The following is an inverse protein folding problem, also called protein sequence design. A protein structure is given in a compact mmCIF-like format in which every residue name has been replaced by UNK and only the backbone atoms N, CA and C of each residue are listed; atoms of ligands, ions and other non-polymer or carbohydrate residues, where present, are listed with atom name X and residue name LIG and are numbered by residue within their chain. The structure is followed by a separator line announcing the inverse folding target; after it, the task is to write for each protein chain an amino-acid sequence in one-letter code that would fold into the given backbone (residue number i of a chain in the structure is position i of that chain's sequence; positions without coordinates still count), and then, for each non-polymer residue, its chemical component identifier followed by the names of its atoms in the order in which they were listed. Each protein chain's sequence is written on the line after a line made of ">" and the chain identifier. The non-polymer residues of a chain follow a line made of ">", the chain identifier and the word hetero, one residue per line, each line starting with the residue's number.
data_IF_942593651602
#
_entry.id   IF_942593651602
#
_cell.length_a   1.000
_cell.length_b   1.000
_cell.length_c   1.000
_cell.angle_alpha   90.00
_cell.angle_beta   90.00
_cell.angle_gamma   90.00
#
_symmetry.space_group_name_H-M   'P 1'
#
loop_
_entity.id
_entity.type
_entity.pdbx_description
1 polymer ?
#
# COMPACT_ATOMS: atom_id res chain seq x y z
N UNK A 1 17.82 -4.63 2.49
CA UNK A 1 17.43 -4.65 3.71
C UNK A 1 15.79 -5.11 3.75
N UNK A 2 15.73 -5.83 4.43
CA UNK A 2 14.97 -7.07 4.49
C UNK A 2 13.41 -6.20 5.63
N UNK A 3 12.42 -5.73 4.42
CA UNK A 3 11.42 -4.85 5.51
C UNK A 3 10.00 -6.18 5.33
N UNK A 4 9.67 -6.01 6.27
CA UNK A 4 8.24 -6.45 6.84
C UNK A 4 7.33 -5.87 6.67
N UNK A 5 6.03 -5.75 5.95
CA UNK A 5 4.68 -4.97 5.73
C UNK A 5 4.15 -4.65 6.72
N UNK A 6 3.51 -5.94 7.22
CA UNK A 6 2.85 -6.43 8.85
C UNK A 6 3.82 -5.16 9.83
N UNK A 7 4.73 -5.46 9.99
CA UNK A 7 5.87 -4.45 10.93
C UNK A 7 5.68 -3.34 10.52
N UNK A 8 5.77 -2.89 9.41
CA UNK A 8 6.81 -1.52 8.86
C UNK A 8 5.02 -0.75 9.11
N UNK A 9 4.25 -1.55 8.53
CA UNK A 9 2.42 -0.48 9.19
C UNK A 9 1.90 -0.77 10.26
N UNK A 10 2.51 -1.15 11.08
CA UNK A 10 2.10 -1.10 12.56
C UNK A 10 2.72 -0.19 13.12
N UNK A 11 3.96 0.09 12.78
CA UNK A 11 5.14 0.98 13.48
C UNK A 11 4.65 2.46 13.09
N UNK A 12 4.45 2.44 11.70
CA UNK A 12 4.95 3.83 11.12
C UNK A 12 4.04 4.50 11.92
N UNK A 13 3.06 4.83 12.18
CA UNK A 13 2.11 5.79 13.20
C UNK A 13 3.06 6.39 14.35
N UNK A 14 3.57 5.44 15.46
CA UNK A 14 4.29 5.75 16.37
C UNK A 14 5.77 5.71 15.87
N UNK A 15 6.23 5.74 15.12
CA UNK A 15 7.88 5.72 14.33
C UNK A 15 8.15 6.66 13.52
N UNK A 16 7.03 7.04 12.56
CA UNK A 16 6.60 7.98 11.45
C UNK A 16 5.54 9.44 11.56
N UNK A 17 4.58 8.68 11.49
CA UNK A 17 3.77 10.21 11.97
C UNK A 17 3.99 10.96 13.65
N UNK A 18 3.93 10.59 14.52
CA UNK A 18 3.52 11.13 15.84
C UNK A 18 5.02 12.10 16.04
N UNK A 19 6.04 11.50 14.99
CA UNK A 19 7.27 12.32 15.19
C UNK A 19 7.96 12.86 14.45
N UNK A 20 6.47 13.22 12.91
CA UNK A 20 6.80 14.25 12.31
C UNK A 20 7.35 14.05 10.81
N UNK A 21 7.88 12.77 10.98
CA UNK A 21 8.59 12.25 9.68
C UNK A 21 7.61 12.03 8.53
N UNK A 22 6.74 12.83 8.19
CA UNK A 22 5.62 12.72 7.34
C UNK A 22 6.27 12.06 5.69
N UNK A 23 7.54 12.48 5.18
CA UNK A 23 8.24 12.28 3.87
C UNK A 23 8.46 10.74 3.89
N UNK A 24 9.27 10.48 5.08
CA UNK A 24 9.13 8.41 4.87
C UNK A 24 8.45 7.74 4.68
N UNK A 25 7.40 8.53 6.12
CA UNK A 25 6.02 7.39 5.72
C UNK A 25 5.35 7.49 4.73
N UNK A 26 5.45 8.50 3.78
CA UNK A 26 4.72 8.83 2.45
C UNK A 26 5.77 7.74 1.44
N UNK A 27 6.58 8.18 1.72
CA UNK A 27 7.28 7.39 0.18
C UNK A 27 7.25 6.30 0.65
N UNK A 28 7.69 5.27 1.70
CA UNK A 28 7.41 3.89 2.51
C UNK A 28 5.89 3.61 2.05
N UNK A 29 4.77 4.30 2.11
CA UNK A 29 3.34 3.86 1.57
C UNK A 29 3.57 3.76 0.12
N UNK A 30 4.08 4.94 -0.91
CA UNK A 30 4.28 4.47 -2.27
C UNK A 30 4.95 3.26 -2.23
N UNK A 31 6.02 3.26 -1.90
CA UNK A 31 6.85 1.91 -2.58
C UNK A 31 5.74 0.66 -2.27
N UNK A 32 5.17 0.34 -0.72
CA UNK A 32 4.35 -0.31 -1.14
C UNK A 32 3.25 -0.77 -1.75
N UNK A 33 2.85 0.67 -2.45
CA UNK A 33 1.60 0.58 -2.94
C UNK A 33 2.16 0.06 -4.37
N UNK A 34 3.32 0.19 -4.64
CA UNK A 34 3.85 0.43 -6.63
C UNK A 34 3.53 -1.39 -6.49
N UNK A 35 4.01 -1.77 -5.03
CA UNK A 35 4.08 -4.05 -5.12
C UNK A 35 2.14 -4.44 -4.61
N UNK A 36 1.19 -4.21 -4.56
CA UNK A 36 0.08 -4.50 -4.04
C UNK A 36 0.18 -5.47 -5.74
N UNK A 37 -0.47 -7.18 -4.95
CA UNK A 37 -0.54 -8.16 -6.10
C UNK A 37 -1.59 -8.62 -5.13
N UNK A 38 -2.41 -9.37 -6.41
CA UNK A 38 -3.61 -10.34 -5.39
C UNK A 38 -4.48 -9.87 -4.37
N UNK A 39 -4.22 -8.24 -4.56
CA UNK A 39 -5.27 -7.30 -3.98
C UNK A 39 -4.86 -7.73 -2.56
N UNK A 40 -3.63 -7.40 -2.30
CA UNK A 40 -2.41 -8.27 -0.89
C UNK A 40 -1.36 -7.12 -0.93
N UNK A 41 -1.00 -6.81 0.26
CA UNK A 41 0.29 -5.66 0.23
C UNK A 41 1.40 -7.09 1.02
N UNK A 42 2.85 -7.24 0.65
CA UNK A 42 3.50 -8.39 0.62
C UNK A 42 4.01 -8.01 2.26
N UNK A 43 4.09 -9.32 2.80
CA UNK A 43 4.74 -9.58 3.72
C UNK A 43 6.21 -9.32 3.82
N UNK A 44 7.07 -9.62 3.00
CA UNK A 44 8.17 -9.40 2.79
C UNK A 44 8.72 -8.42 1.88
N UNK A 45 8.86 -7.47 2.02
CA UNK A 45 9.22 -6.23 0.37
C UNK A 45 10.28 -7.03 -0.49
N UNK A 46 11.45 -7.13 0.56
CA UNK A 46 12.49 -8.13 -0.47
C UNK A 46 13.40 -7.01 -1.91
N UNK A 47 13.84 -5.44 -0.76
CA UNK A 47 13.72 -4.09 -2.14
C UNK A 47 12.79 -4.14 -3.13
N UNK A 48 11.27 -4.75 -3.15
CA UNK A 48 10.18 -4.41 -4.17
C UNK A 48 10.88 -5.47 -4.69
N UNK A 49 12.17 -6.02 -4.99
CA UNK A 49 12.24 -7.42 -6.00
C UNK A 49 11.90 -8.29 -5.76
N UNK A 50 11.74 -9.30 -5.22
CA UNK A 50 10.89 -10.58 -5.33
C UNK A 50 10.07 -10.38 -3.98
N UNK A 51 9.05 -9.63 -3.71
CA UNK A 51 7.73 -9.44 -2.72
C UNK A 51 7.41 -10.92 -2.36
N UNK A 52 7.32 -11.10 -0.87
CA UNK A 52 6.00 -12.33 -0.73
C UNK A 52 4.78 -12.22 -0.11
N UNK A 53 3.72 -12.71 -1.14
CA UNK A 53 2.57 -12.80 -0.33
C UNK A 53 1.67 -13.50 0.08
N UNK A 54 2.20 -13.80 1.86
CA UNK A 54 1.82 -14.82 2.46
C UNK A 54 1.14 -14.50 3.74
N UNK A 55 1.13 -13.10 3.86
CA UNK A 55 0.03 -12.34 5.19
C UNK A 55 -0.46 -11.97 4.59
N UNK A 56 -2.16 -11.84 5.03
CA UNK A 56 -3.20 -11.44 4.72
C UNK A 56 -3.85 -10.48 5.60
N UNK A 57 -3.06 -10.12 6.63
CA UNK A 57 -3.40 -9.24 7.34
C UNK A 57 -2.40 -7.98 7.43
N UNK A 58 -1.38 -7.98 6.83
CA UNK A 58 -0.42 -6.46 6.47
C UNK A 58 -1.32 -5.73 5.13
N UNK A 59 -2.23 -6.50 4.65
CA UNK A 59 -3.16 -5.61 4.00
C UNK A 59 -4.23 -4.49 4.38
N UNK A 60 -4.22 -4.97 5.43
CA UNK A 60 -5.41 -4.44 6.15
C UNK A 60 -5.00 -3.21 7.44
N UNK A 61 -3.52 -4.08 7.51
CA UNK A 61 -2.52 -2.54 8.52
C UNK A 61 -2.04 -2.06 7.62
N UNK A 62 -1.91 -1.74 6.43
CA UNK A 62 -1.68 -1.08 5.18
C UNK A 62 -2.57 -0.08 4.81
N UNK A 63 -3.85 -0.60 4.87
CA UNK A 63 -5.08 0.06 4.67
C UNK A 63 -4.96 1.28 5.92
N UNK A 64 -5.14 0.87 7.32
CA UNK A 64 -5.04 1.77 8.34
C UNK A 64 -3.75 2.61 8.29
N UNK A 65 -2.23 2.32 7.66
CA UNK A 65 -1.77 3.20 7.91
C UNK A 65 -2.06 4.28 7.12
N UNK A 66 -2.62 4.08 5.81
CA UNK A 66 -3.15 4.99 4.80
C UNK A 66 -3.61 5.71 5.26
N UNK A 67 -4.81 5.24 5.95
CA UNK A 67 -5.68 6.30 7.00
C UNK A 67 -5.51 7.13 8.04
N UNK A 68 -4.55 6.47 9.00
CA UNK A 68 -3.86 7.60 9.91
C UNK A 68 -2.71 8.44 9.13
N UNK A 69 -2.27 8.45 7.90
CA UNK A 69 -1.20 9.04 7.66
C UNK A 69 -2.30 10.56 6.69
N UNK A 70 -3.68 9.95 6.34
CA UNK A 70 -4.12 10.89 5.43
C UNK A 70 -5.12 11.91 6.99
N UNK A 71 -4.95 11.28 7.88
CA UNK A 71 -5.52 12.16 9.53
C UNK A 71 -4.33 12.95 10.30
N UNK A 72 -2.88 12.77 10.06
CA UNK A 72 -1.91 13.20 10.76
C UNK A 72 -1.38 14.04 9.83
N UNK A 73 -0.70 13.79 8.91
CA UNK A 73 0.25 14.13 7.67
C UNK A 73 -0.66 15.71 7.20
N UNK A 74 0.74 16.74 6.96
CA UNK A 74 -0.41 17.99 6.56
C UNK A 74 -0.75 17.66 4.59
N UNK A 75 -0.10 16.92 4.22
CA UNK A 75 -0.96 16.59 3.09
C UNK A 75 -1.93 15.78 3.10
N UNK A 76 -2.39 15.53 4.18
CA UNK A 76 -4.02 14.86 4.55
C UNK A 76 -4.73 13.78 3.22
N UNK A 77 -6.14 14.62 3.24
CA UNK A 77 -6.49 14.22 1.52
C UNK A 77 -6.19 14.10 0.49
N UNK A 78 -5.09 14.99 -0.02
CA UNK A 78 -4.92 14.78 -1.07
C UNK A 78 -4.09 13.69 -1.63
N UNK A 79 -2.90 12.85 -0.16
CA UNK A 79 -2.49 11.95 -0.68
C UNK A 79 -2.65 10.62 -1.38
N UNK A 80 -4.15 11.05 -1.22
CA UNK A 80 -5.41 10.02 -2.23
C UNK A 80 -5.30 10.30 -3.63
N UNK A 81 -4.88 11.25 -3.93
CA UNK A 81 -4.45 11.50 -5.38
C UNK A 81 -3.00 11.21 -5.99
N UNK A 82 -2.29 11.03 -5.07
CA UNK A 82 -0.85 10.46 -5.05
C UNK A 82 -0.68 9.38 -6.22
N UNK A 83 0.32 9.38 -7.22
CA UNK A 83 0.51 8.66 -8.58
C UNK A 83 0.83 7.00 -7.82
N UNK A 84 -0.01 6.15 -8.68
CA UNK A 84 1.08 5.18 -8.41
C UNK A 84 1.22 4.09 -9.59
N UNK A 85 2.30 3.56 -9.85
CA UNK A 85 2.54 2.53 -10.83
C UNK A 85 2.42 1.03 -10.42
N UNK A 86 2.16 0.52 -10.83
CA UNK A 86 2.03 -1.35 -10.00
C UNK A 86 3.10 -1.88 -11.15
N UNK A 87 3.99 -2.29 -10.26
CA UNK A 87 4.79 -3.38 -10.54
C UNK A 87 4.63 -4.51 -11.28
N UNK A 88 3.27 -4.91 -11.35
CA UNK A 88 2.61 -6.27 -11.71
C UNK A 88 1.36 -5.48 -12.44
N UNK A 89 1.08 -6.07 -13.83
CA UNK A 89 -0.42 -5.57 -14.40
C UNK A 89 -1.19 -6.05 -13.65
N UNK A 90 -2.56 -6.09 -13.16
CA UNK A 90 -3.85 -6.44 -12.69
C UNK A 90 -4.14 -7.56 -13.43
N UNK A 91 -4.31 -7.55 -15.33
CA UNK A 91 -4.72 -8.61 -16.00
C UNK A 91 -3.71 -9.61 -15.58
N UNK A 92 -2.15 -9.83 -14.71
CA UNK A 92 -1.50 -10.52 -15.09
C UNK A 92 -2.02 -11.73 -13.70
N UNK A 93 -2.72 -11.11 -12.76
CA UNK A 93 -2.89 -11.90 -11.36
C UNK A 93 -4.99 -12.08 -11.49
N UNK A 94 -5.51 -11.00 -12.08
CA UNK A 94 -7.15 -10.87 -11.93
C UNK A 94 -7.49 -10.49 -13.01
N UNK A 95 -7.83 -11.30 -14.21
CA UNK A 95 -8.11 -10.96 -15.03
C UNK A 95 -9.93 -10.10 -14.93
N UNK A 96 -10.50 -10.74 -14.14
CA UNK A 96 -11.72 -10.00 -13.97
C UNK A 96 -11.85 -8.48 -13.63
N UNK A 97 -10.84 -8.45 -12.56
CA UNK A 97 -10.66 -6.79 -12.33
C UNK A 97 -9.22 -5.94 -13.64
N UNK A 98 -9.18 -6.82 -14.74
CA UNK A 98 -7.97 -6.28 -15.64
C UNK A 98 -8.89 -4.69 -16.14
N UNK A 99 -9.96 -3.92 -16.08
CA UNK A 99 -11.12 -3.22 -16.22
C UNK A 99 -10.59 -1.91 -15.14
N UNK A 100 -10.19 -2.24 -14.34
CA UNK A 100 -9.85 -1.54 -12.60
C UNK A 100 -8.08 -0.74 -13.31
N UNK A 101 -8.44 -0.06 -13.90
CA UNK A 101 -7.01 1.44 -14.23
C UNK A 101 -6.66 1.93 -12.32
N UNK A 102 -5.21 1.72 -12.33
CA UNK A 102 -4.68 1.69 -11.56
C UNK A 102 -4.18 2.97 -11.57
N UNK A 103 -4.44 4.53 -11.04
CA UNK A 103 -3.52 5.55 -11.34
C UNK A 103 -2.66 5.97 -10.08
N UNK A 104 -4.11 5.82 -9.39
CA UNK A 104 -3.93 6.77 -7.49
C UNK A 104 -3.71 5.80 -6.68
N UNK A 105 -3.76 6.38 -5.33
CA UNK A 105 -3.78 5.53 -3.84
C UNK A 105 -5.42 5.42 -3.99
N UNK A 106 -6.20 6.06 -4.42
CA UNK A 106 -7.51 6.30 -4.38
C UNK A 106 -8.04 4.90 -5.17
N UNK A 107 -7.54 4.63 -6.62
CA UNK A 107 -7.67 3.64 -7.56
C UNK A 107 -7.44 2.64 -6.60
N UNK A 108 -6.25 2.32 -5.98
CA UNK A 108 -5.53 1.12 -5.74
C UNK A 108 -6.31 1.07 -4.10
N UNK A 109 -6.66 1.46 -3.33
CA UNK A 109 -7.93 1.04 -2.41
C UNK A 109 -8.92 0.53 -3.10
N UNK A 110 -9.61 1.20 -3.47
CA UNK A 110 -10.88 0.67 -5.05
C UNK A 110 -10.38 -1.04 -5.17
N UNK A 111 -9.08 -0.93 -6.26
CA UNK A 111 -8.50 -2.56 -6.26
C UNK A 111 -8.53 -3.41 -5.27
N UNK A 112 -8.22 -3.07 -4.06
CA UNK A 112 -7.60 -4.17 -2.94
C UNK A 112 -9.26 -4.43 -2.37
N UNK A 113 -10.12 -3.65 -1.99
CA UNK A 113 -11.43 -3.70 -1.60
C UNK A 113 -12.37 -4.87 -2.78
N UNK A 114 -11.95 -4.40 -4.27
CA UNK A 114 -12.68 -5.26 -5.01
C UNK A 114 -12.13 -7.00 -5.48
N UNK A 115 -10.79 -6.85 -5.14
CA UNK A 115 -10.03 -8.36 -4.77
C UNK A 115 -10.66 -9.08 -3.79
N UNK A 116 -10.98 -8.57 -2.66
CA UNK A 116 -11.56 -9.30 -1.26
C UNK A 116 -13.41 -9.22 -1.59
N UNK A 117 -13.37 -9.05 -2.44
CA UNK A 117 -15.65 -8.64 -2.44
C UNK A 117 -15.92 -9.92 -3.04
N UNK A 118 -14.81 -10.98 -3.79
CA UNK A 118 -15.53 -11.33 -4.45
C UNK A 118 -15.86 -13.26 -3.86
#
# INVERSE_FOLDING_TARGET
>A
MRNWGRDTFIALKGCLLVTGHFQEARDTLLVYASVIRHGLCPNLLDAANRPRYNARDATWFFMQAIQDYVAEAPEGMDFLSAPVSLKWAVKDWDPDLAHVEVKTIADLIHLIFSAHAK
#
